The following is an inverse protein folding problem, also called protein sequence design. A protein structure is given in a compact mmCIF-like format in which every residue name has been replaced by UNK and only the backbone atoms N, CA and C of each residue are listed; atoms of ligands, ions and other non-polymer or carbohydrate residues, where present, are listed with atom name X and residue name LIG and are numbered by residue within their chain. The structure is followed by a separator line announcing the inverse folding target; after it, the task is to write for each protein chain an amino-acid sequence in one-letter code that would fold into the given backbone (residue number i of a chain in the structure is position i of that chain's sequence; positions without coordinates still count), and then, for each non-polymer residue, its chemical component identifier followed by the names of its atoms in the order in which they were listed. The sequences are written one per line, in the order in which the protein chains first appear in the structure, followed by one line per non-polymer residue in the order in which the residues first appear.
data_IF_734764328180
#
_entry.id   IF_734764328180
#
_cell.length_a   1.000
_cell.length_b   1.000
_cell.length_c   1.000
_cell.angle_alpha   90.00
_cell.angle_beta   90.00
_cell.angle_gamma   90.00
#
_symmetry.space_group_name_H-M   'P 1'
#
loop_
_entity.id
_entity.type
_entity.pdbx_description
1 polymer ?
#
# COMPACT_ATOMS: atom_id res chain seq x y z
N UNK A 1 16.89 5.60 6.33
CA UNK A 1 15.70 4.70 5.24
C UNK A 1 16.23 3.51 5.52
N UNK A 2 15.19 2.46 5.87
CA UNK A 2 15.46 0.90 5.93
C UNK A 2 15.73 0.72 4.28
N UNK A 3 16.67 -0.37 4.26
CA UNK A 3 16.95 -0.33 2.78
C UNK A 3 15.97 -1.00 1.79
N UNK A 4 15.08 -2.60 2.70
CA UNK A 4 14.00 -2.90 2.32
C UNK A 4 12.97 -1.71 2.38
N UNK A 5 12.87 -0.91 3.38
CA UNK A 5 11.95 0.25 2.97
C UNK A 5 12.03 0.77 1.33
N UNK A 6 12.88 1.57 1.38
CA UNK A 6 13.34 1.92 0.06
C UNK A 6 12.75 0.93 -1.47
N UNK A 7 13.65 -0.51 -1.24
CA UNK A 7 12.86 -0.98 -2.23
C UNK A 7 11.37 -1.35 -2.24
N UNK A 8 10.82 -1.09 -1.75
CA UNK A 8 9.31 -1.13 -1.24
C UNK A 8 8.60 0.16 -1.71
N UNK A 9 9.52 0.87 -1.72
CA UNK A 9 8.64 2.41 -2.08
C UNK A 9 9.34 2.59 -3.46
N UNK A 10 10.12 1.93 -3.91
CA UNK A 10 10.79 2.46 -5.74
C UNK A 10 10.14 1.19 -6.35
N UNK A 11 10.01 -0.01 -5.87
CA UNK A 11 8.49 -0.68 -6.68
C UNK A 11 7.11 -0.11 -6.70
N UNK A 12 6.90 0.34 -5.28
CA UNK A 12 5.67 0.59 -5.93
C UNK A 12 5.25 1.98 -6.69
N UNK A 13 6.27 3.16 -6.85
CA UNK A 13 6.13 4.24 -7.61
C UNK A 13 6.40 3.32 -8.92
N UNK A 14 7.16 2.81 -9.16
CA UNK A 14 7.16 2.02 -11.10
C UNK A 14 6.10 1.59 -10.95
N UNK A 15 5.45 0.86 -9.92
CA UNK A 15 3.58 0.33 -10.44
C UNK A 15 2.55 2.04 -10.21
N UNK A 16 3.21 2.79 -10.52
CA UNK A 16 2.18 4.07 -10.37
C UNK A 16 1.89 4.22 -9.06
N UNK A 17 2.38 4.41 -7.92
CA UNK A 17 1.58 4.50 -6.95
C UNK A 17 2.38 5.78 -6.41
N UNK A 18 2.03 6.92 -5.57
CA UNK A 18 2.49 7.67 -4.64
C UNK A 18 2.80 7.17 -3.81
N UNK A 19 3.81 7.38 -2.93
CA UNK A 19 4.13 6.31 -2.01
C UNK A 19 4.48 7.41 -0.28
N UNK A 20 4.08 7.63 0.84
CA UNK A 20 4.75 7.95 2.04
C UNK A 20 5.41 6.43 2.99
N UNK A 21 6.03 6.95 4.17
CA UNK A 21 7.08 6.02 3.96
C UNK A 21 7.35 6.22 5.34
N UNK A 22 7.69 5.52 6.01
CA UNK A 22 8.07 5.91 8.03
C UNK A 22 6.44 6.56 7.85
N UNK A 23 5.53 6.31 8.10
CA UNK A 23 4.79 7.42 8.65
C UNK A 23 4.40 7.59 9.89
N UNK A 24 4.53 8.40 11.00
CA UNK A 24 4.53 8.63 12.59
C UNK A 24 2.78 8.68 12.51
N UNK A 25 2.34 7.72 13.30
CA UNK A 25 1.06 7.91 13.84
C UNK A 25 1.03 8.48 15.28
N UNK A 26 0.38 9.38 15.65
CA UNK A 26 0.87 9.95 17.00
C UNK A 26 -0.79 10.04 17.67
N UNK A 27 -0.63 9.39 19.01
CA UNK A 27 -1.73 9.29 20.05
C UNK A 27 -1.64 10.31 20.96
N UNK A 28 -3.08 10.82 21.14
CA UNK A 28 -3.08 11.94 21.97
C UNK A 28 -3.63 11.54 23.59
N UNK A 29 -3.20 11.21 24.53
CA UNK A 29 -3.26 11.13 25.90
C UNK A 29 -2.54 11.91 27.04
N UNK A 30 -3.43 12.90 27.32
CA UNK A 30 -2.66 14.05 28.26
C UNK A 30 -1.50 14.86 27.31
N UNK A 31 -0.76 14.37 26.14
CA UNK A 31 0.08 14.50 25.47
C UNK A 31 0.14 13.91 23.72
N UNK A 32 1.15 14.28 23.48
CA UNK A 32 1.13 13.96 21.74
C UNK A 32 2.08 12.73 21.97
N UNK A 33 2.07 11.74 21.70
CA UNK A 33 3.03 10.32 21.81
C UNK A 33 3.28 9.81 20.31
N UNK A 34 4.35 9.03 19.93
CA UNK A 34 3.84 8.15 18.72
C UNK A 34 3.89 6.71 19.23
N UNK A 35 2.65 6.46 18.60
CA UNK A 35 1.93 5.21 19.22
C UNK A 35 2.91 3.87 18.18
N UNK A 36 2.90 3.96 16.52
CA UNK A 36 3.76 3.70 15.62
C UNK A 36 4.37 4.48 14.97
N UNK A 37 5.24 3.74 13.90
CA UNK A 37 5.53 4.41 12.55
C UNK A 37 4.57 2.98 11.30
N UNK A 38 4.32 3.47 10.21
CA UNK A 38 4.04 3.17 9.34
C UNK A 38 4.76 2.60 8.36
N UNK A 39 4.93 1.49 8.14
CA UNK A 39 6.34 1.42 7.11
C UNK A 39 6.45 2.01 5.90
N UNK A 40 4.96 2.03 5.30
CA UNK A 40 4.52 2.59 3.53
C UNK A 40 2.87 2.87 4.06
N UNK A 41 2.64 3.87 3.60
CA UNK A 41 1.15 4.20 3.05
C UNK A 41 1.09 4.42 1.28
N UNK A 42 0.92 3.71 0.41
CA UNK A 42 0.90 4.24 -0.97
C UNK A 42 -0.81 4.35 -1.58
N UNK A 43 -0.83 5.56 -2.40
CA UNK A 43 -2.11 5.72 -2.90
C UNK A 43 -1.61 5.54 -4.93
N UNK A 44 -2.54 4.82 -5.67
CA UNK A 44 -2.76 4.65 -6.84
C UNK A 44 -4.15 5.35 -7.37
N UNK A 45 -3.79 6.50 -8.34
CA UNK A 45 -5.23 6.98 -9.02
C UNK A 45 -6.25 5.54 -9.84
N UNK A 46 -7.50 5.99 -10.27
CA UNK A 46 -7.92 4.85 -10.95
C UNK A 46 -7.79 4.62 -12.47
N UNK A 47 -6.47 6.03 -12.75
CA UNK A 47 -6.03 5.92 -14.52
C UNK A 47 -4.62 5.58 -14.58
N UNK A 48 -4.20 5.77 -13.03
CA UNK A 48 -2.77 5.26 -13.29
C UNK A 48 -1.82 4.43 -14.48
N UNK A 49 -1.32 5.20 -15.40
CA UNK A 49 -0.79 4.85 -16.70
C UNK A 49 -1.33 4.27 -17.56
N UNK A 50 -2.48 5.26 -17.62
CA UNK A 50 -3.14 6.08 -19.48
C UNK A 50 -2.10 7.25 -19.84
N UNK A 51 -1.88 6.00 -21.10
CA UNK A 51 -1.10 7.51 -21.93
C UNK A 51 -1.95 8.73 -22.50
N UNK A 52 -1.12 9.76 -22.24
CA UNK A 52 -1.95 10.51 -22.74
C UNK A 52 -2.77 10.86 -24.20
N UNK A 53 -3.85 11.14 -24.42
CA UNK A 53 -4.35 11.32 -25.55
C UNK A 53 -3.77 12.42 -26.22
N UNK A 54 -2.85 12.25 -27.64
CA UNK A 54 -2.73 12.56 -28.55
C UNK A 54 -1.20 13.41 -29.09
N UNK A 55 -0.09 12.22 -29.05
CA UNK A 55 1.04 12.45 -29.74
C UNK A 55 0.69 11.46 -31.07
N UNK A 56 1.13 11.74 -31.84
CA UNK A 56 0.81 10.66 -33.13
C UNK A 56 2.46 9.80 -33.12
N UNK A 57 2.15 8.77 -32.76
CA UNK A 57 3.25 8.16 -32.46
C UNK A 57 2.70 6.25 -31.45
N UNK A 58 1.96 6.20 -30.79
CA UNK A 58 1.91 4.96 -30.33
C UNK A 58 -0.18 4.69 -30.20
N UNK A 59 -0.18 4.08 -31.72
CA UNK A 59 -1.59 3.06 -31.47
C UNK A 59 -0.48 2.10 -31.65
N UNK A 60 -0.50 1.31 -30.51
CA UNK A 60 -0.20 -0.01 -30.17
C UNK A 60 1.00 -0.80 -29.05
N UNK A 61 1.03 0.26 -28.31
CA UNK A 61 1.36 -0.38 -27.44
C UNK A 61 0.70 -0.13 -25.93
N UNK A 62 0.36 -1.44 -25.14
CA UNK A 62 -0.69 -1.57 -24.00
C UNK A 62 -0.29 -0.54 -23.18
N UNK A 63 -1.38 0.04 -22.38
CA UNK A 63 -1.17 1.00 -21.58
C UNK A 63 -0.20 0.23 -20.29
N UNK A 64 0.55 0.89 -19.74
CA UNK A 64 1.49 0.63 -18.43
C UNK A 64 -0.09 -0.27 -17.48
N UNK A 65 0.66 -1.54 -17.36
CA UNK A 65 0.54 -2.33 -16.55
C UNK A 65 0.92 -2.36 -15.47
N UNK A 66 0.36 -2.62 -14.39
CA UNK A 66 0.88 -2.88 -12.65
C UNK A 66 1.16 -4.21 -12.64
N UNK A 67 2.40 -4.45 -11.74
CA UNK A 67 2.63 -5.75 -11.42
C UNK A 67 1.08 -6.73 -10.71
N UNK A 68 0.66 -8.04 -11.90
CA UNK A 68 -0.27 -8.32 -11.35
C UNK A 68 -0.33 -9.24 -9.88
N UNK A 69 0.79 -9.05 -9.29
CA UNK A 69 0.54 -9.68 -7.93
C UNK A 69 0.18 -8.66 -6.73
N UNK A 70 0.45 -7.28 -7.09
CA UNK A 70 -0.31 -6.25 -6.48
C UNK A 70 -1.45 -6.61 -6.65
N UNK A 71 -1.99 -6.58 -7.26
CA UNK A 71 -4.08 -6.84 -7.78
C UNK A 71 -4.28 -5.60 -7.51
N UNK A 72 -3.83 -5.00 -8.56
CA UNK A 72 -4.43 -3.48 -8.48
C UNK A 72 -5.89 -3.59 -8.61
N UNK A 73 -7.25 -2.87 -8.17
CA UNK A 73 -8.34 -2.75 -8.39
C UNK A 73 -8.68 -1.98 -10.04
N UNK A 74 -9.45 -2.62 -10.71
CA UNK A 74 -9.40 -1.64 -12.19
C UNK A 74 -10.02 -0.44 -11.88
N UNK A 75 -10.15 0.69 -12.29
CA UNK A 75 -10.94 1.75 -12.07
C UNK A 75 -11.59 2.38 -11.05
N UNK A 76 -10.58 1.72 -10.15
CA UNK A 76 -11.09 2.58 -8.16
C UNK A 76 -9.88 2.60 -8.31
N UNK A 77 -9.78 4.30 -7.03
CA UNK A 77 -8.24 4.32 -6.15
C UNK A 77 -7.96 3.68 -5.29
N UNK A 78 -6.82 2.83 -5.42
CA UNK A 78 -6.20 1.76 -4.41
C UNK A 78 -5.08 2.82 -3.65
N UNK A 79 -5.52 2.17 -2.38
CA UNK A 79 -4.52 2.62 -0.85
C UNK A 79 -4.43 1.41 -0.33
N UNK A 80 -2.65 0.93 -0.20
CA UNK A 80 -1.95 0.37 0.37
C UNK A 80 -1.39 0.83 1.84
N UNK A 81 -1.93 0.07 3.30
CA UNK A 81 -1.26 0.38 4.49
C UNK A 81 -0.23 -1.08 4.20
N UNK A 82 1.13 -0.74 4.21
CA UNK A 82 2.32 -1.74 3.90
C UNK A 82 2.99 -1.86 5.55
N UNK A 83 3.55 -3.32 5.48
CA UNK A 83 4.20 -3.18 7.03
C UNK A 83 5.43 -3.96 5.82
N UNK A 84 6.56 -3.35 5.97
CA UNK A 84 8.07 -4.18 5.43
C UNK A 84 9.04 -4.68 6.60
N UNK A 85 9.08 -6.33 6.29
CA UNK A 85 10.11 -7.06 7.09
C UNK A 85 11.61 -7.29 6.33
N UNK A 86 12.36 -7.14 6.83
CA UNK A 86 13.53 -8.13 5.94
C UNK A 86 13.56 -9.69 6.43
N UNK A 87 12.91 -10.61 7.43
CA UNK A 87 12.48 -11.47 7.44
C UNK A 87 10.94 -11.92 6.94
N UNK A 88 9.72 -12.42 8.18
CA UNK A 88 8.74 -12.81 7.72
C UNK A 88 7.92 -11.90 7.51
N UNK A 89 7.24 -11.76 6.31
CA UNK A 89 5.88 -11.02 5.76
C UNK A 89 5.14 -10.70 6.44
N UNK A 90 5.03 -10.04 7.71
CA UNK A 90 3.99 -10.14 8.77
C UNK A 90 3.54 -8.70 9.06
N UNK A 91 2.46 -8.45 9.30
CA UNK A 91 1.91 -7.07 9.98
C UNK A 91 2.07 -7.10 11.34
N UNK A 92 3.11 -6.32 11.97
CA UNK A 92 3.21 -5.97 13.28
C UNK A 92 1.94 -5.86 14.12
N UNK A 93 1.78 -6.12 15.27
CA UNK A 93 0.80 -6.08 16.82
C UNK A 93 0.32 -4.72 16.73
N UNK A 94 1.24 -3.56 16.56
CA UNK A 94 0.95 -2.53 16.83
C UNK A 94 0.18 -1.83 15.77
N UNK A 95 0.72 -2.10 14.67
CA UNK A 95 0.45 -1.90 13.18
C UNK A 95 -1.63 -1.90 13.04
N UNK A 96 -1.42 -3.38 13.80
CA UNK A 96 -3.25 -3.88 13.60
C UNK A 96 -4.00 -3.90 14.58
N UNK A 97 -3.86 -2.14 15.60
CA UNK A 97 -4.48 -2.18 16.19
C UNK A 97 -5.50 -1.04 15.31
N UNK A 98 -6.84 -1.28 15.65
CA UNK A 98 -7.98 -0.59 15.14
C UNK A 98 -7.92 1.16 15.01
N UNK A 99 -7.10 1.55 16.21
CA UNK A 99 -6.93 3.43 16.42
C UNK A 99 -5.72 3.74 15.14
N UNK A 100 -4.96 2.99 14.92
CA UNK A 100 -3.33 3.36 14.14
C UNK A 100 -4.01 2.99 12.41
N UNK A 101 -5.17 2.17 12.38
CA UNK A 101 -5.47 1.93 10.98
C UNK A 101 -6.51 2.98 10.61
N UNK A 102 -7.38 3.55 11.56
CA UNK A 102 -8.22 4.65 11.55
C UNK A 102 -7.86 5.66 11.34
N UNK A 103 -6.51 5.91 12.33
CA UNK A 103 -5.64 7.25 12.08
C UNK A 103 -4.99 7.03 10.57
N UNK A 104 -4.51 6.60 10.18
CA UNK A 104 -3.95 6.03 8.82
C UNK A 104 -5.43 6.51 7.69
N UNK A 105 -6.70 6.04 7.82
CA UNK A 105 -7.49 6.22 7.34
C UNK A 105 -7.86 7.38 6.89
N UNK A 106 -7.82 8.31 8.43
CA UNK A 106 -8.32 9.75 7.89
C UNK A 106 -7.35 10.39 7.74
N UNK A 107 -5.85 10.08 8.10
CA UNK A 107 -4.75 10.82 7.11
C UNK A 107 -4.86 10.63 5.44
N UNK A 108 -4.82 9.21 4.89
CA UNK A 108 -5.55 9.29 3.43
C UNK A 108 -6.59 10.30 2.89
N UNK A 109 -7.43 10.74 4.05
CA UNK A 109 -8.31 11.53 3.85
C UNK A 109 -9.74 11.02 3.26
N UNK A 110 -9.53 9.73 3.13
CA UNK A 110 -10.71 8.64 2.56
C UNK A 110 -11.36 9.11 3.60
N UNK A 111 -11.52 8.63 4.88
CA UNK A 111 -12.46 8.29 5.88
C UNK A 111 -12.53 9.65 6.40
N UNK A 112 -14.19 9.43 7.38
CA UNK A 112 -14.15 10.91 8.05
C UNK A 112 -13.50 10.45 9.24
N UNK A 113 -13.44 10.94 10.29
CA UNK A 113 -13.14 10.74 11.71
C UNK A 113 -14.06 9.50 12.41
N UNK A 114 -15.75 9.79 12.17
CA UNK A 114 -16.51 8.86 12.22
C UNK A 114 -16.87 7.26 11.93
N UNK A 115 -16.61 8.25 10.07
CA UNK A 115 -16.52 6.70 9.31
C UNK A 115 -15.23 5.22 9.27
N UNK A 116 -13.85 6.53 9.80
CA UNK A 116 -12.54 5.59 9.81
C UNK A 116 -12.89 4.06 10.25
N UNK A 117 -13.51 4.26 11.77
CA UNK A 117 -13.47 3.16 12.50
C UNK A 117 -14.02 2.18 12.15
N UNK A 118 -14.90 2.07 11.44
CA UNK A 118 -15.89 0.73 10.74
C UNK A 118 -15.06 0.23 9.68
N UNK A 119 -14.48 1.29 8.51
CA UNK A 119 -13.80 0.70 7.76
C UNK A 119 -12.64 -0.28 8.18
N UNK A 120 -11.38 0.02 9.02
CA UNK A 120 -10.54 -0.13 10.35
C UNK A 120 -10.99 -1.70 10.91
N UNK A 121 -12.15 -1.45 10.98
CA UNK A 121 -12.59 -2.94 11.81
C UNK A 121 -12.73 -4.31 10.71
N UNK A 122 -13.14 -3.79 9.47
CA UNK A 122 -13.41 -4.19 8.28
C UNK A 122 -11.88 -4.69 7.95
N UNK A 123 -11.17 -3.61 7.93
CA UNK A 123 -10.00 -3.59 7.22
C UNK A 123 -9.03 -4.73 8.00
N UNK A 124 -9.04 -5.16 9.25
CA UNK A 124 -8.87 -5.76 10.48
C UNK A 124 -9.23 -7.02 10.17
N UNK A 125 -10.50 -7.32 9.59
CA UNK A 125 -11.40 -8.81 9.64
C UNK A 125 -10.81 -9.74 8.29
N UNK A 126 -10.70 -8.81 7.40
CA UNK A 126 -10.64 -9.34 5.86
C UNK A 126 -9.75 -8.88 5.08
N UNK A 127 -8.72 -7.95 5.34
CA UNK A 127 -7.36 -7.25 5.04
C UNK A 127 -7.78 -6.68 3.40
N UNK A 128 -8.93 -6.18 3.16
CA UNK A 128 -9.54 -5.42 2.52
C UNK A 128 -10.69 -4.85 2.79
N UNK A 129 -11.06 -3.16 2.55
CA UNK A 129 -11.98 -2.32 3.07
C UNK A 129 -12.65 -1.55 1.21
N UNK A 130 -13.82 -1.31 1.68
CA UNK A 130 -13.90 -0.68 0.50
C UNK A 130 -14.38 1.06 1.20
N UNK A 131 -14.37 2.39 0.72
CA UNK A 131 -14.45 3.61 1.64
C UNK A 131 -16.09 4.29 1.19
N UNK A 132 -16.54 4.97 1.85
CA UNK A 132 -17.80 5.78 1.42
C UNK A 132 -17.77 6.72 -0.37
N UNK A 133 -16.14 7.03 -0.57
CA UNK A 133 -15.97 7.55 -1.70
C UNK A 133 -15.36 6.60 -2.52
N UNK A 134 -15.53 5.03 -2.63
CA UNK A 134 -15.19 4.16 -3.52
C UNK A 134 -13.77 4.20 -3.50
N UNK A 135 -12.76 4.13 -2.25
CA UNK A 135 -11.39 3.96 -2.55
C UNK A 135 -11.50 2.63 -1.65
N UNK A 136 -10.36 1.87 -2.64
CA UNK A 136 -9.92 0.16 -2.04
C UNK A 136 -9.25 0.46 -1.17
N UNK A 137 -9.38 -0.05 -0.05
CA UNK A 137 -7.90 0.17 0.98
C UNK A 137 -7.62 -1.21 1.25
N UNK A 138 -6.32 -1.62 1.61
CA UNK A 138 -5.91 -3.12 1.65
C UNK A 138 -4.84 -3.09 2.39
N UNK A 139 -4.78 -4.29 2.97
CA UNK A 139 -3.53 -3.95 3.95
C UNK A 139 -2.11 -5.10 3.57
N UNK A 140 -1.01 -4.69 2.82
CA UNK A 140 0.20 -5.92 2.44
C UNK A 140 1.27 -5.68 3.70
N UNK A 141 1.36 -6.74 3.81
CA UNK A 141 2.82 -7.12 3.91
C UNK A 141 4.06 -7.48 3.10
N UNK A 142 5.25 -7.10 3.10
CA UNK A 142 6.66 -7.29 2.06
C UNK A 142 7.32 -7.98 3.18
N UNK A 143 8.26 -9.03 2.89
CA UNK A 143 9.27 -9.61 3.42
C UNK A 143 9.81 -10.69 2.98
N UNK A 144 11.14 -11.21 3.24
CA UNK A 144 11.77 -12.42 2.69
C UNK A 144 11.43 -13.06 2.70
N UNK A 145 10.84 -13.27 3.08
CA UNK A 145 9.80 -15.23 3.91
C UNK A 145 8.59 -14.82 3.58
N UNK A 146 7.72 -15.75 2.75
CA UNK A 146 6.03 -15.54 3.33
C UNK A 146 5.98 -16.73 4.58
N UNK A 147 5.18 -15.80 5.22
CA UNK A 147 4.45 -16.32 6.22
C UNK A 147 3.87 -17.68 6.44
N UNK A 148 2.64 -18.02 5.22
CA UNK A 148 2.05 -19.08 5.60
C UNK A 148 0.93 -18.55 6.27
N UNK A 149 0.62 -17.51 6.50
CA UNK A 149 -0.58 -16.79 7.72
C UNK A 149 -1.17 -16.51 6.47
N UNK A 150 -2.46 -17.10 7.16
CA UNK A 150 -3.64 -16.67 7.05
C UNK A 150 -4.60 -15.28 7.81
N UNK A 151 -3.11 -14.53 7.62
CA UNK A 151 -3.68 -13.00 7.92
C UNK A 151 -4.69 -12.29 6.97
N UNK A 152 -5.26 -10.93 8.10
CA UNK A 152 -5.98 -10.39 6.30
C UNK A 152 -5.03 -9.09 6.31
N UNK A 153 -4.14 -9.62 5.56
CA UNK A 153 -3.07 -9.07 4.86
C UNK A 153 -2.61 -9.86 3.82
N UNK A 154 -2.75 -9.10 2.46
CA UNK A 154 -2.01 -10.02 1.44
C UNK A 154 -0.36 -9.67 1.42
N UNK A 155 0.36 -10.79 1.31
CA UNK A 155 2.22 -11.16 1.42
C UNK A 155 2.46 -10.88 -0.20
N UNK A 156 3.70 -10.10 -0.40
CA UNK A 156 4.42 -9.54 -0.92
C UNK A 156 5.63 -10.34 -0.57
N UNK A 157 6.58 -11.38 -1.48
CA UNK A 157 8.11 -11.51 -0.97
C UNK A 157 8.93 -10.18 -1.19
N UNK A 158 10.27 -10.11 -0.87
CA UNK A 158 11.13 -9.10 -1.37
C UNK A 158 11.85 -9.60 -2.65
N UNK A 159 12.08 -11.04 -2.72
CA UNK A 159 12.50 -11.42 -3.69
C UNK A 159 11.61 -11.44 -4.93
N UNK A 160 10.25 -11.09 -5.19
CA UNK A 160 9.89 -10.90 -5.83
C UNK A 160 9.72 -9.49 -6.52
N UNK A 161 9.75 -8.50 -5.13
CA UNK A 161 9.70 -7.18 -5.86
C UNK A 161 11.78 -6.76 -6.28
N UNK A 162 12.42 -7.53 -5.67
CA UNK A 162 13.93 -7.28 -6.69
C UNK A 162 13.90 -7.96 -7.71
N UNK A 163 13.11 -8.97 -8.34
CA UNK A 163 13.22 -9.36 -9.71
C UNK A 163 12.14 -8.67 -10.36
N UNK A 164 11.24 -8.12 -9.95
CA UNK A 164 10.47 -6.75 -10.83
C UNK A 164 11.02 -5.42 -11.40
N UNK A 165 11.92 -5.50 -9.97
CA UNK A 165 12.81 -4.31 -10.44
C UNK A 165 13.83 -4.16 -11.37
N UNK A 166 14.42 -5.22 -11.39
CA UNK A 166 15.87 -6.10 -12.45
C UNK A 166 14.68 -6.19 -13.70
N UNK A 167 13.78 -6.68 -13.52
CA UNK A 167 13.30 -6.75 -15.02
C UNK A 167 12.98 -5.25 -15.69
N UNK A 168 12.41 -4.33 -14.74
CA UNK A 168 12.18 -3.16 -14.89
C UNK A 168 13.01 -2.15 -15.74
N UNK A 169 14.17 -2.08 -14.89
CA UNK A 169 15.52 -1.51 -15.46
C UNK A 169 16.34 -2.37 -16.79
N UNK A 170 16.09 -3.21 -16.82
CA UNK A 170 16.77 -4.26 -18.15
C UNK A 170 15.93 -3.70 -19.46
N UNK A 171 14.28 -3.31 -19.55
CA UNK A 171 13.36 -2.89 -20.18
C UNK A 171 13.70 -1.33 -20.57
N UNK A 172 13.95 -0.33 -19.91
CA UNK A 172 13.51 0.65 -19.84
C UNK A 172 14.62 1.66 -19.66
#
# INVERSE_FOLDING_TARGET
MDSAVGLVQTYLRVNGYFTVVEYPVVESRGGFRAATDLDVLAFRFPGAGRLIPGERGQRGHPPFAADPLLGVPDGHPDMLIGEVKEGEAKFNRSGRRAAVIAAALTRFGCCSAEGAGATAAELLQSGRASTDHDHRVRLVAFGSVLSGSRGPYQEIPLGHVLRYLESWVEEH
#
